data_IF_185193990020
#
_entry.id   IF_185193990020
#
_cell.length_a   1.000
_cell.length_b   1.000
_cell.length_c   1.000
_cell.angle_alpha   90.00
_cell.angle_beta   90.00
_cell.angle_gamma   90.00
#
_symmetry.space_group_name_H-M   'P 1'
#
loop_
_entity.id
_entity.type
_entity.pdbx_description
1 polymer ?
#
# COMPACT_ATOMS: atom_id res chain seq x y z
N UNK A 1 30.98 -22.90 -47.94
CA UNK A 1 32.12 -22.19 -46.58
C UNK A 1 31.26 -21.25 -46.19
N UNK A 2 30.61 -21.11 -45.05
CA UNK A 2 31.33 -21.76 -43.74
C UNK A 2 30.07 -22.66 -43.09
N UNK A 3 30.79 -23.77 -42.09
CA UNK A 3 29.88 -24.27 -41.10
C UNK A 3 30.55 -24.50 -39.44
N UNK A 4 29.03 -24.38 -38.95
CA UNK A 4 28.94 -23.99 -37.56
C UNK A 4 27.97 -23.85 -37.13
N UNK A 5 26.75 -25.49 -36.89
CA UNK A 5 27.08 -26.41 -35.79
C UNK A 5 27.39 -25.88 -34.56
N UNK A 6 26.53 -26.30 -33.13
CA UNK A 6 26.83 -26.57 -32.18
C UNK A 6 25.82 -25.46 -31.76
N UNK A 7 25.33 -25.34 -30.34
CA UNK A 7 24.43 -26.09 -29.73
C UNK A 7 24.28 -26.24 -28.53
N UNK A 8 23.50 -27.02 -27.75
CA UNK A 8 23.15 -26.85 -25.78
C UNK A 8 22.95 -25.60 -25.25
N UNK A 9 22.15 -24.98 -25.35
CA UNK A 9 21.43 -24.24 -24.42
C UNK A 9 20.21 -25.16 -23.34
N UNK A 10 20.88 -25.55 -22.33
CA UNK A 10 19.89 -26.58 -21.58
C UNK A 10 20.33 -25.25 -20.30
N UNK A 11 19.56 -24.77 -19.69
CA UNK A 11 19.01 -24.34 -18.24
C UNK A 11 18.15 -24.94 -18.07
N UNK A 12 18.29 -26.37 -17.22
CA UNK A 12 17.63 -27.05 -15.96
C UNK A 12 17.82 -26.28 -15.07
N UNK A 13 17.09 -25.39 -14.29
CA UNK A 13 16.82 -25.54 -12.69
C UNK A 13 15.26 -24.93 -12.28
N UNK A 14 14.55 -26.21 -12.47
CA UNK A 14 13.54 -26.64 -11.31
C UNK A 14 13.83 -27.16 -9.99
N UNK A 15 14.01 -27.00 -9.15
CA UNK A 15 13.65 -27.28 -7.96
C UNK A 15 12.49 -26.21 -7.15
N UNK A 16 11.08 -26.76 -7.46
CA UNK A 16 10.27 -26.51 -6.62
C UNK A 16 9.91 -27.43 -5.09
N UNK A 17 9.35 -27.54 -4.00
CA UNK A 17 9.02 -28.10 -3.20
C UNK A 17 9.34 -28.63 -2.10
N UNK A 18 10.33 -28.66 -0.92
CA UNK A 18 9.31 -29.05 0.08
C UNK A 18 9.53 -30.64 0.26
N UNK A 19 10.47 -31.04 0.95
CA UNK A 19 10.42 -32.52 2.03
C UNK A 19 10.60 -33.49 0.78
N UNK A 20 11.83 -34.30 0.24
CA UNK A 20 11.83 -35.68 -0.31
C UNK A 20 13.62 -35.78 -0.40
N UNK A 21 13.62 -37.06 0.08
CA UNK A 21 15.24 -37.58 -0.22
C UNK A 21 15.21 -38.17 -1.58
N UNK A 22 15.53 -37.54 -2.47
CA UNK A 22 16.18 -37.86 -3.78
C UNK A 22 17.32 -38.21 -4.07
N UNK A 23 18.17 -39.53 -3.99
CA UNK A 23 19.75 -39.54 -4.29
C UNK A 23 19.52 -40.16 -6.42
N UNK A 24 20.56 -39.75 -7.13
CA UNK A 24 20.80 -40.23 -8.28
C UNK A 24 22.40 -40.19 -8.30
N UNK A 25 22.48 -40.79 -9.30
CA UNK A 25 23.92 -41.29 -10.04
C UNK A 25 24.75 -40.81 -11.05
N UNK A 26 25.52 -40.64 -11.51
CA UNK A 26 26.28 -40.89 -12.43
C UNK A 26 26.76 -39.29 -13.14
N UNK A 27 27.63 -38.91 -13.34
CA UNK A 27 29.06 -39.15 -13.92
C UNK A 27 29.60 -38.93 -15.71
N UNK A 28 31.16 -38.46 -15.22
CA UNK A 28 32.52 -38.20 -14.92
C UNK A 28 33.17 -37.00 -15.20
N UNK A 29 34.43 -37.01 -14.60
CA UNK A 29 35.54 -36.14 -15.17
C UNK A 29 35.16 -34.94 -15.20
N UNK A 30 36.33 -33.68 -15.12
CA UNK A 30 37.45 -33.84 -15.28
C UNK A 30 38.41 -32.48 -14.35
N UNK A 31 39.71 -32.88 -13.96
CA UNK A 31 40.54 -31.18 -13.57
C UNK A 31 39.91 -30.53 -13.39
N UNK A 32 40.03 -29.89 -11.66
CA UNK A 32 41.48 -29.45 -11.26
C UNK A 32 41.61 -28.80 -10.34
N UNK A 33 42.60 -29.20 -9.21
CA UNK A 33 42.58 -29.13 -7.69
C UNK A 33 43.31 -27.53 -7.60
N UNK A 34 42.47 -26.21 -7.58
CA UNK A 34 42.82 -25.17 -7.18
C UNK A 34 41.90 -24.62 -5.96
N UNK A 35 43.00 -25.03 -4.73
CA UNK A 35 42.67 -24.48 -3.45
C UNK A 35 42.82 -23.19 -3.65
N UNK A 36 41.33 -22.32 -3.51
CA UNK A 36 40.92 -20.96 -3.44
C UNK A 36 40.72 -21.03 -1.89
N UNK A 37 41.71 -19.90 -1.67
CA UNK A 37 41.54 -19.47 0.43
C UNK A 37 39.77 -19.09 0.41
N UNK A 38 39.19 -20.27 0.85
CA UNK A 38 37.94 -19.68 1.62
C UNK A 38 38.05 -18.51 2.73
N UNK A 39 38.16 -17.40 1.93
CA UNK A 39 38.01 -16.41 3.26
C UNK A 39 36.47 -16.21 3.95
N UNK A 40 36.65 -16.70 5.24
CA UNK A 40 35.08 -16.83 5.83
C UNK A 40 34.63 -15.38 5.71
N UNK A 41 33.30 -14.83 4.67
CA UNK A 41 32.86 -13.74 4.72
C UNK A 41 31.85 -14.34 5.75
N UNK A 42 31.88 -13.98 7.14
CA UNK A 42 30.77 -13.77 8.02
C UNK A 42 29.13 -13.51 7.45
N UNK A 43 28.38 -14.19 7.47
CA UNK A 43 26.80 -13.35 7.38
C UNK A 43 26.76 -11.89 7.64
N UNK A 44 26.52 -11.15 6.75
CA UNK A 44 26.02 -9.86 7.38
C UNK A 44 24.60 -10.32 8.49
N UNK A 45 24.66 -9.60 9.79
CA UNK A 45 23.96 -9.73 10.69
C UNK A 45 22.65 -9.25 10.40
N UNK A 46 21.62 -9.88 10.24
CA UNK A 46 20.40 -9.09 9.75
C UNK A 46 19.96 -8.09 10.52
N UNK A 47 20.59 -6.81 10.22
CA UNK A 47 20.21 -5.72 10.82
C UNK A 47 18.87 -5.97 11.27
N UNK A 48 18.02 -5.44 12.93
CA UNK A 48 16.93 -5.70 13.03
C UNK A 48 15.98 -4.50 12.36
N UNK A 49 15.28 -5.27 11.21
CA UNK A 49 14.01 -4.66 10.73
C UNK A 49 13.24 -3.77 11.64
N UNK A 50 13.90 -2.84 11.66
CA UNK A 50 12.77 -1.47 12.75
C UNK A 50 11.26 -1.57 12.40
N UNK A 51 10.23 -2.23 12.70
CA UNK A 51 9.31 -2.64 12.11
C UNK A 51 8.48 -1.61 11.98
N UNK A 52 8.17 -0.44 10.62
CA UNK A 52 7.70 0.57 10.84
C UNK A 52 6.25 0.93 11.89
N UNK A 53 6.06 2.39 12.67
CA UNK A 53 5.00 1.78 13.22
C UNK A 53 3.86 1.54 12.84
N UNK A 54 3.27 0.71 13.38
CA UNK A 54 1.31 0.27 12.73
C UNK A 54 1.01 1.83 12.92
N UNK A 55 0.63 2.17 12.17
CA UNK A 55 -0.25 3.24 11.47
C UNK A 55 -1.53 3.24 12.46
N UNK A 56 -2.03 4.13 13.46
CA UNK A 56 -3.19 3.83 14.20
C UNK A 56 -3.84 4.96 13.20
N UNK A 57 -5.12 4.58 12.50
CA UNK A 57 -6.16 5.79 12.13
C UNK A 57 -6.78 6.00 13.36
N UNK A 58 -6.87 7.72 13.08
CA UNK A 58 -7.68 8.80 14.18
C UNK A 58 -9.26 8.57 13.95
N UNK A 59 -9.89 8.02 12.75
CA UNK A 59 -11.15 8.06 12.26
C UNK A 59 -11.11 6.34 11.51
N UNK A 60 -12.34 5.89 11.73
CA UNK A 60 -12.67 4.75 11.15
C UNK A 60 -14.25 4.56 10.30
N UNK A 61 -14.96 4.94 9.29
CA UNK A 61 -15.85 5.11 8.90
C UNK A 61 -16.42 3.98 8.18
N UNK A 62 -17.03 3.14 8.80
CA UNK A 62 -17.99 2.05 7.77
C UNK A 62 -19.13 2.49 7.71
N UNK A 63 -19.81 2.61 6.56
CA UNK A 63 -21.11 3.06 6.01
C UNK A 63 -21.67 2.44 4.67
N UNK A 64 -23.01 2.18 5.25
CA UNK A 64 -23.29 1.18 3.73
C UNK A 64 -24.00 2.60 2.78
N UNK A 65 -23.71 2.23 1.38
CA UNK A 65 -23.81 3.22 0.45
C UNK A 65 -25.48 2.28 -0.78
N UNK A 66 -26.06 3.77 -0.75
CA UNK A 66 -26.64 3.60 -1.90
C UNK A 66 -26.33 3.73 -3.30
N UNK A 67 -26.03 2.74 -3.82
CA UNK A 67 -25.93 2.82 -5.86
C UNK A 67 -26.97 3.36 -6.76
N UNK A 68 -26.24 3.18 -7.66
CA UNK A 68 -27.24 3.20 -9.03
C UNK A 68 -27.88 2.90 -9.43
N UNK A 69 -27.80 1.33 -9.13
CA UNK A 69 -28.86 0.52 -9.41
C UNK A 69 -29.63 0.36 -8.33
N UNK A 70 -29.85 0.79 -7.44
CA UNK A 70 -30.96 0.80 -6.44
C UNK A 70 -30.40 -0.05 -4.97
N UNK A 71 -29.53 -1.04 -5.29
CA UNK A 71 -28.66 -1.74 -4.36
C UNK A 71 -28.09 -1.04 -3.41
N UNK A 72 -27.13 -1.79 -1.91
CA UNK A 72 -26.62 -0.84 -1.51
C UNK A 72 -25.43 -2.16 -0.88
N UNK A 73 -24.06 -1.15 -1.06
CA UNK A 73 -22.77 -1.70 -0.63
C UNK A 73 -22.24 -1.25 0.84
N UNK A 74 -21.32 -1.74 1.35
CA UNK A 74 -20.72 -1.29 2.40
C UNK A 74 -19.36 -0.51 1.90
N UNK A 75 -19.09 0.39 2.35
CA UNK A 75 -17.60 1.29 1.98
C UNK A 75 -16.87 1.68 3.21
N UNK A 76 -15.50 1.43 3.70
CA UNK A 76 -14.97 2.02 4.35
C UNK A 76 -14.08 2.85 4.11
N UNK A 77 -14.10 4.48 5.44
CA UNK A 77 -12.73 5.39 4.80
C UNK A 77 -11.85 5.44 6.18
N UNK A 78 -10.84 5.01 6.41
CA UNK A 78 -9.82 5.04 7.53
C UNK A 78 -9.12 6.04 7.15
N UNK A 79 -8.78 7.18 8.29
CA UNK A 79 -8.19 8.83 8.08
C UNK A 79 -6.85 8.57 9.59
N UNK A 80 -5.59 8.67 9.14
CA UNK A 80 -4.80 9.19 10.44
C UNK A 80 -4.44 10.55 10.19
N UNK A 81 -4.22 10.82 11.19
CA UNK A 81 -3.70 12.51 11.14
C UNK A 81 -2.17 12.35 11.38
N UNK A 82 -1.42 12.47 10.85
CA UNK A 82 0.32 12.31 11.24
C UNK A 82 1.24 13.67 11.15
N UNK A 83 2.23 13.76 11.36
CA UNK A 83 2.88 14.26 11.71
C UNK A 83 4.15 14.40 10.34
N UNK A 84 3.87 15.47 9.91
CA UNK A 84 5.08 15.93 8.82
C UNK A 84 6.44 16.59 9.25
N UNK A 85 7.02 15.74 9.76
CA UNK A 85 8.16 15.80 9.75
C UNK A 85 9.21 17.17 9.12
N UNK A 86 8.81 16.94 7.74
CA UNK A 86 9.54 17.95 6.83
C UNK A 86 8.93 19.60 6.98
N UNK A 87 7.83 19.13 7.43
CA UNK A 87 7.28 20.73 7.49
C UNK A 87 6.63 21.33 8.92
N UNK A 88 7.52 20.05 9.69
CA UNK A 88 6.48 20.43 11.31
C UNK A 88 7.54 21.49 11.83
N UNK A 89 6.12 22.50 12.45
CA UNK A 89 6.59 24.04 13.49
C UNK A 89 6.41 23.31 14.80
N UNK A 90 6.72 24.87 15.29
CA UNK A 90 6.23 24.52 17.38
C UNK A 90 4.88 24.30 17.40
N UNK A 91 3.86 24.69 16.54
CA UNK A 91 2.45 24.62 16.68
C UNK A 91 1.86 23.19 16.45
N UNK A 92 2.27 22.57 15.55
CA UNK A 92 2.55 20.82 14.98
C UNK A 92 1.15 20.08 16.24
N UNK A 93 1.63 19.58 17.12
CA UNK A 93 1.17 18.95 17.91
C UNK A 93 -0.02 19.75 18.63
N UNK A 94 -0.62 21.09 18.86
CA UNK A 94 -1.71 21.58 19.03
C UNK A 94 -3.05 21.71 18.08
N UNK A 95 -2.33 21.74 16.34
CA UNK A 95 -3.01 21.44 15.70
C UNK A 95 -3.44 20.27 15.08
N UNK A 96 -2.80 19.03 15.59
CA UNK A 96 -3.21 17.49 15.16
C UNK A 96 -3.83 17.47 16.39
N UNK A 97 -3.64 17.92 17.29
CA UNK A 97 -5.16 17.80 18.16
C UNK A 97 -6.03 18.55 18.19
N UNK A 98 -6.30 19.76 17.49
CA UNK A 98 -7.47 20.28 16.48
C UNK A 98 -8.32 19.25 15.68
N UNK A 99 -7.26 18.89 14.75
CA UNK A 99 -7.65 18.05 13.55
C UNK A 99 -8.48 16.59 14.27
N UNK A 100 -7.69 15.92 15.20
CA UNK A 100 -8.53 14.71 15.45
C UNK A 100 -9.93 15.11 16.52
N UNK A 101 -9.73 16.16 16.91
CA UNK A 101 -10.81 16.59 17.70
C UNK A 101 -11.70 16.86 16.38
N UNK A 102 -11.55 17.52 15.43
CA UNK A 102 -12.24 17.64 14.17
C UNK A 102 -12.95 16.30 13.81
N UNK A 103 -12.50 15.62 13.33
CA UNK A 103 -12.62 14.09 12.59
C UNK A 103 -13.61 13.56 13.55
N UNK A 104 -12.95 13.17 14.83
CA UNK A 104 -13.88 12.98 15.96
C UNK A 104 -15.81 13.29 16.10
N UNK A 105 -15.86 14.72 16.08
CA UNK A 105 -16.72 15.40 16.42
C UNK A 105 -18.02 15.62 15.43
N UNK A 106 -17.39 15.44 14.06
CA UNK A 106 -17.85 15.28 12.56
C UNK A 106 -18.87 14.35 12.43
N UNK A 107 -20.13 14.39 11.94
CA UNK A 107 -21.31 13.01 12.04
C UNK A 107 -20.57 12.53 10.47
N UNK A 108 -20.07 11.91 9.91
CA UNK A 108 -19.28 11.89 8.54
C UNK A 108 -20.78 10.22 8.23
N UNK A 109 -21.25 9.77 8.92
CA UNK A 109 -21.79 8.85 8.68
C UNK A 109 -23.52 9.56 8.02
N UNK A 110 -23.40 10.58 8.30
CA UNK A 110 -24.64 11.54 8.27
C UNK A 110 -24.44 12.98 6.74
N UNK A 111 -22.81 12.60 6.21
CA UNK A 111 -22.83 13.57 5.26
C UNK A 111 -23.14 12.89 3.81
N UNK A 112 -23.99 13.96 2.81
CA UNK A 112 -24.01 13.58 1.71
C UNK A 112 -23.10 13.50 0.70
N UNK A 113 -23.20 11.93 -0.29
CA UNK A 113 -22.11 11.97 -0.63
C UNK A 113 -22.64 11.48 -1.81
N UNK A 114 -21.99 11.83 -2.85
CA UNK A 114 -22.58 11.15 -4.67
C UNK A 114 -21.45 10.96 -5.56
N UNK A 115 -21.78 10.33 -6.19
CA UNK A 115 -20.89 10.32 -8.03
C UNK A 115 -20.71 11.51 -8.40
N UNK A 116 -22.15 12.21 -8.87
CA UNK A 116 -22.88 13.46 -9.44
C UNK A 116 -21.39 14.35 -8.52
N UNK A 117 -20.71 14.75 -8.20
CA UNK A 117 -19.31 14.96 -7.13
C UNK A 117 -18.33 14.76 -8.51
N UNK A 118 -17.65 13.35 -8.37
CA UNK A 118 -17.01 12.79 -9.62
C UNK A 118 -16.93 13.38 -10.53
N UNK A 119 -16.20 13.83 -11.40
CA UNK A 119 -16.22 13.94 -12.93
C UNK A 119 -16.45 13.21 -14.11
N UNK A 120 -16.97 13.23 -14.86
CA UNK A 120 -17.86 12.58 -15.99
C UNK A 120 -16.53 11.31 -15.94
N UNK A 121 -15.05 12.14 -16.68
CA UNK A 121 -13.75 11.75 -16.95
C UNK A 121 -13.17 10.60 -15.63
N UNK A 122 -13.37 11.25 -14.62
CA UNK A 122 -12.40 10.49 -13.36
C UNK A 122 -13.58 9.11 -12.83
N UNK A 123 -14.91 9.69 -13.23
CA UNK A 123 -16.03 7.94 -12.78
C UNK A 123 -15.67 7.13 -13.50
N UNK A 124 -15.05 7.17 -15.05
CA UNK A 124 -14.98 6.37 -16.37
C UNK A 124 -13.22 6.08 -15.80
N UNK A 125 -13.03 6.60 -15.49
CA UNK A 125 -11.11 6.18 -15.04
C UNK A 125 -11.17 5.24 -14.00
N UNK A 126 -12.04 5.34 -13.11
CA UNK A 126 -11.95 4.50 -11.49
C UNK A 126 -12.73 3.05 -11.89
N UNK A 127 -13.59 3.13 -13.04
CA UNK A 127 -14.18 2.33 -13.51
C UNK A 127 -13.34 1.72 -14.58
N UNK A 128 -12.84 1.63 -14.99
CA UNK A 128 -11.68 0.87 -16.15
C UNK A 128 -10.84 0.59 -15.06
N UNK A 129 -10.55 0.98 -14.29
CA UNK A 129 -9.55 0.53 -13.35
C UNK A 129 -10.17 -0.80 -12.00
N UNK A 130 -11.86 -0.72 -12.64
CA UNK A 130 -12.33 -1.88 -12.21
C UNK A 130 -12.40 -1.64 -10.25
N UNK A 131 -12.67 -0.09 -10.17
CA UNK A 131 -12.98 0.38 -8.67
C UNK A 131 -14.33 0.00 -8.58
N UNK A 132 -15.44 -0.70 -7.57
CA UNK A 132 -16.73 0.03 -7.62
C UNK A 132 -17.05 1.26 -7.25
N UNK A 133 -18.20 1.12 -7.23
CA UNK A 133 -19.38 2.36 -6.92
C UNK A 133 -19.37 2.52 -5.37
N UNK A 134 -19.10 1.56 -4.54
CA UNK A 134 -18.89 1.83 -3.21
C UNK A 134 -17.52 2.35 -2.85
N UNK A 135 -16.30 2.42 -3.12
CA UNK A 135 -15.01 2.33 -3.32
C UNK A 135 -14.89 3.83 -3.72
N UNK A 136 -15.77 4.16 -5.05
CA UNK A 136 -15.66 5.48 -5.12
C UNK A 136 -16.12 6.79 -4.52
N UNK A 137 -17.73 5.76 -3.94
CA UNK A 137 -17.87 6.79 -3.56
C UNK A 137 -17.42 7.17 -1.45
N UNK A 138 -16.86 6.07 -1.08
CA UNK A 138 -15.67 6.13 0.36
C UNK A 138 -14.48 7.18 -0.70
N UNK A 139 -14.06 7.42 -1.50
CA UNK A 139 -12.99 8.16 -2.43
C UNK A 139 -13.84 9.65 -2.06
N UNK A 140 -14.94 9.98 -2.21
CA UNK A 140 -15.58 11.28 -1.87
C UNK A 140 -15.75 11.77 -0.26
N UNK A 141 -16.21 10.78 0.04
CA UNK A 141 -16.19 10.82 1.40
C UNK A 141 -14.94 10.65 2.06
N UNK A 142 -13.81 10.48 1.60
CA UNK A 142 -12.38 11.01 2.05
C UNK A 142 -12.10 12.63 1.67
N UNK A 143 -12.48 13.08 0.52
CA UNK A 143 -12.31 14.43 0.08
C UNK A 143 -12.82 15.27 0.51
N UNK A 144 -14.30 14.54 0.88
CA UNK A 144 -14.95 15.52 2.10
C UNK A 144 -14.11 15.79 3.26
N UNK A 145 -13.32 14.62 4.14
CA UNK A 145 -12.86 14.78 5.26
C UNK A 145 -11.45 15.69 5.66
N UNK A 146 -11.12 15.58 3.96
CA UNK A 146 -9.68 16.44 3.88
C UNK A 146 -9.98 17.56 3.31
N UNK A 147 -10.99 17.96 2.81
CA UNK A 147 -11.55 19.59 2.67
C UNK A 147 -12.01 19.68 3.90
N UNK A 148 -13.06 19.20 5.14
CA UNK A 148 -13.07 19.84 5.96
C UNK A 148 -11.88 20.31 7.36
N UNK A 149 -10.77 19.58 7.18
CA UNK A 149 -9.40 19.93 7.86
C UNK A 149 -9.05 21.20 6.89
N UNK A 150 -9.39 21.26 5.58
CA UNK A 150 -8.41 21.99 4.50
C UNK A 150 -9.29 23.46 4.67
N UNK A 151 -9.79 23.50 5.18
CA UNK A 151 -11.60 24.86 5.71
C UNK A 151 -11.25 25.29 7.02
N UNK A 152 -10.96 23.98 7.49
CA UNK A 152 -10.67 24.57 9.48
C UNK A 152 -9.21 25.42 9.65
N UNK A 153 -8.33 25.17 8.11
CA UNK A 153 -6.84 25.79 8.56
C UNK A 153 -6.16 24.70 9.53
N UNK A 154 -6.40 23.40 9.38
CA UNK A 154 -5.58 22.03 10.14
C UNK A 154 -4.84 21.59 8.94
N UNK A 155 -4.94 22.01 7.61
CA UNK A 155 -3.90 21.15 6.90
C UNK A 155 -2.67 22.03 6.52
N UNK A 156 -1.64 21.72 6.33
CA UNK A 156 -0.51 22.06 5.60
C UNK A 156 0.66 22.41 6.85
N UNK A 157 1.87 22.97 6.71
CA UNK A 157 2.73 23.26 8.70
C UNK A 157 3.05 21.99 8.49
N UNK A 158 3.47 20.91 8.93
CA UNK A 158 3.92 19.73 10.09
C UNK A 158 2.71 19.15 10.00
N UNK A 159 1.15 18.83 9.18
CA UNK A 159 0.37 17.78 9.20
C UNK A 159 0.05 17.10 7.91
N UNK A 160 0.03 15.85 8.00
CA UNK A 160 -0.31 15.08 6.75
C UNK A 160 -1.63 14.25 7.14
N UNK A 161 -2.12 13.93 6.37
CA UNK A 161 -3.31 12.67 6.34
C UNK A 161 -2.74 11.38 5.67
N UNK A 162 -3.56 10.57 6.03
CA UNK A 162 -3.46 9.32 5.85
C UNK A 162 -4.80 8.50 5.32
N UNK A 163 -5.27 8.30 4.26
CA UNK A 163 -6.76 7.64 3.92
C UNK A 163 -6.17 6.78 3.12
N UNK A 164 -7.39 5.36 3.24
CA UNK A 164 -7.18 4.32 3.17
C UNK A 164 -8.99 4.09 2.55
N UNK A 165 -9.37 4.15 1.22
CA UNK A 165 -10.34 3.37 1.08
C UNK A 165 -10.46 1.72 0.92
N UNK A 166 -11.77 1.17 2.15
CA UNK A 166 -11.38 -0.50 1.82
C UNK A 166 -11.11 -0.85 3.63
N UNK A 167 -12.05 -1.50 4.02
CA UNK A 167 -11.17 -2.41 4.84
C UNK A 167 -11.38 -4.08 4.84
#
# INVERSE_FOLDING_TARGET
MYRRQRGCAAIAVTIATALGIATALAGCADLDQRSVAATSIAPPTPSPTRSAPAVTYDLDVHRTFLLSDGSTAPGCVQVAVERDEATADAQTDERIAAARKLLLSTNWEAEPVSLDELGAEERQVEKDRGESEAEMLSGVLSDHISKALQDAGLMGGGISLRGHVGC
#
